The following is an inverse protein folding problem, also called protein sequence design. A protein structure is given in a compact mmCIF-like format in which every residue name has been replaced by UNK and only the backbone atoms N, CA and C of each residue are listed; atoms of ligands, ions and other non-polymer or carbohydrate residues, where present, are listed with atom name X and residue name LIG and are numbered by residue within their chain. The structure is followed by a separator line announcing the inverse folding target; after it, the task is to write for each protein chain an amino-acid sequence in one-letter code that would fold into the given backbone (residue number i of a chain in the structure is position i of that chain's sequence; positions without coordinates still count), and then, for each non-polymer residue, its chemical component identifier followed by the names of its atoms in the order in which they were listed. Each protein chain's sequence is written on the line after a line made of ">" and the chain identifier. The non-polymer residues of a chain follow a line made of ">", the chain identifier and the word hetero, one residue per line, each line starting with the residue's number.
data_IF_930810315634
#
_entry.id   IF_930810315634
#
_cell.length_a   1.000
_cell.length_b   1.000
_cell.length_c   1.000
_cell.angle_alpha   90.00
_cell.angle_beta   90.00
_cell.angle_gamma   90.00
#
_symmetry.space_group_name_H-M   'P 1'
#
loop_
_entity.id
_entity.type
_entity.pdbx_description
1 polymer ?
#
# COMPACT_ATOMS: atom_id res chain seq x y z
N UNK A 1 -11.79 -34.40 -24.22
CA UNK A 1 -12.39 -33.69 -23.56
C UNK A 1 -12.03 -33.39 -22.62
N UNK A 2 -11.62 -32.47 -22.02
CA UNK A 2 -11.26 -31.79 -20.84
C UNK A 2 -12.72 -31.98 -19.99
N UNK A 3 -12.53 -32.77 -18.55
CA UNK A 3 -13.40 -33.56 -17.94
C UNK A 3 -13.11 -32.10 -17.05
N UNK A 4 -14.32 -31.35 -16.54
CA UNK A 4 -14.53 -30.50 -15.18
C UNK A 4 -15.33 -31.21 -14.58
N UNK A 5 -14.88 -30.72 -13.48
CA UNK A 5 -15.38 -30.94 -12.10
C UNK A 5 -16.02 -29.98 -11.65
N UNK A 6 -17.60 -30.53 -11.35
CA UNK A 6 -18.21 -29.88 -10.11
C UNK A 6 -17.94 -29.62 -9.27
N UNK A 7 -17.60 -28.51 -8.57
CA UNK A 7 -17.45 -28.31 -6.88
C UNK A 7 -17.99 -28.75 -5.87
N UNK A 8 -17.84 -29.05 -4.53
CA UNK A 8 -18.53 -29.28 -3.96
C UNK A 8 -19.53 -28.12 -3.39
N UNK A 9 -20.53 -28.07 -3.51
CA UNK A 9 -21.82 -26.83 -3.18
C UNK A 9 -22.46 -26.94 -2.08
N UNK A 10 -21.77 -26.17 -0.42
CA UNK A 10 -23.09 -26.28 0.62
C UNK A 10 -24.15 -26.38 0.35
N UNK A 11 -24.75 -27.30 1.44
CA UNK A 11 -26.36 -27.00 1.25
C UNK A 11 -27.19 -26.19 1.09
N UNK A 12 -26.58 -24.89 1.66
CA UNK A 12 -27.39 -23.96 2.18
C UNK A 12 -26.78 -22.48 0.87
N UNK A 13 -26.06 -22.55 0.30
CA UNK A 13 -25.19 -22.00 -1.03
C UNK A 13 -25.42 -22.82 -2.75
N UNK A 14 -26.66 -23.87 -3.06
CA UNK A 14 -27.03 -24.43 -3.64
C UNK A 14 -27.30 -23.97 -4.83
N UNK A 15 -28.14 -22.89 -4.75
CA UNK A 15 -28.59 -21.53 -5.57
C UNK A 15 -27.72 -20.52 -5.21
N UNK A 16 -26.62 -19.97 -5.05
CA UNK A 16 -25.87 -18.88 -4.89
C UNK A 16 -24.93 -18.83 -5.89
N UNK A 17 -24.51 -17.69 -6.05
CA UNK A 17 -23.28 -17.21 -7.35
C UNK A 17 -22.36 -17.52 -6.50
N UNK A 18 -20.96 -18.31 -6.88
CA UNK A 18 -20.04 -18.01 -6.02
C UNK A 18 -19.36 -16.89 -5.90
N UNK A 19 -19.26 -15.85 -6.46
CA UNK A 19 -19.06 -14.85 -7.52
C UNK A 19 -19.49 -13.36 -6.19
N UNK A 20 -20.62 -13.38 -6.17
CA UNK A 20 -21.52 -12.47 -5.51
C UNK A 20 -22.34 -12.55 -5.15
N UNK A 21 -22.63 -13.74 -4.42
CA UNK A 21 -23.99 -14.16 -3.60
C UNK A 21 -25.32 -13.71 -3.99
N UNK A 22 -25.68 -13.52 -5.20
CA UNK A 22 -26.64 -13.57 -6.00
C UNK A 22 -27.60 -14.95 -6.56
N UNK A 23 -28.32 -14.83 -6.74
CA UNK A 23 -28.62 -16.49 -6.98
C UNK A 23 -28.24 -16.63 -8.51
N UNK A 24 -28.09 -18.26 -8.44
CA UNK A 24 -27.12 -18.74 -9.48
C UNK A 24 -28.04 -18.64 -10.54
N UNK A 25 -27.45 -18.66 -11.86
CA UNK A 25 -28.22 -18.50 -13.02
C UNK A 25 -27.87 -20.28 -14.20
N UNK A 26 -26.38 -20.15 -13.47
CA UNK A 26 -25.91 -21.69 -14.45
C UNK A 26 -24.68 -21.70 -13.98
N UNK A 27 -23.70 -22.41 -14.47
CA UNK A 27 -22.45 -23.17 -14.23
C UNK A 27 -21.60 -22.10 -14.75
N UNK A 28 -20.13 -21.88 -14.77
CA UNK A 28 -19.14 -21.32 -15.00
C UNK A 28 -17.68 -22.66 -15.39
N UNK A 29 -17.54 -22.83 -16.49
CA UNK A 29 -16.35 -24.17 -16.75
C UNK A 29 -15.48 -23.27 -16.33
N UNK A 30 -14.22 -23.10 -15.55
CA UNK A 30 -13.15 -22.64 -15.43
C UNK A 30 -11.67 -23.60 -15.71
N UNK A 31 -10.97 -23.63 -16.60
CA UNK A 31 -10.78 -22.34 -17.06
C UNK A 31 -12.02 -22.43 -18.36
N UNK A 32 -12.40 -21.37 -18.99
CA UNK A 32 -13.17 -20.88 -19.86
C UNK A 32 -12.64 -21.79 -21.12
N UNK A 33 -11.73 -21.85 -21.58
CA UNK A 33 -11.03 -22.35 -22.57
C UNK A 33 -10.48 -23.75 -22.62
N UNK A 34 -10.87 -24.85 -23.06
CA UNK A 34 -10.08 -26.05 -23.06
C UNK A 34 -8.41 -26.13 -23.41
N UNK A 35 -8.19 -25.13 -24.00
CA UNK A 35 -6.46 -25.18 -24.23
C UNK A 35 -5.46 -24.22 -23.39
N UNK A 36 -6.73 -23.92 -22.08
CA UNK A 36 -5.81 -23.02 -21.34
C UNK A 36 -5.87 -24.26 -20.05
N UNK A 37 -6.27 -25.21 -20.12
CA UNK A 37 -6.24 -26.04 -19.45
C UNK A 37 -5.04 -26.25 -18.76
N UNK A 38 -3.91 -26.59 -19.45
CA UNK A 38 -2.43 -26.33 -18.69
C UNK A 38 -1.99 -25.09 -18.72
N UNK A 39 -2.45 -24.06 -18.31
CA UNK A 39 -2.10 -22.98 -17.49
C UNK A 39 -2.70 -22.42 -16.18
N UNK A 40 -3.51 -23.42 -15.92
CA UNK A 40 -4.17 -23.45 -14.75
C UNK A 40 -3.39 -23.97 -13.28
N UNK A 41 -3.23 -23.67 -12.50
CA UNK A 41 -2.64 -24.30 -10.94
C UNK A 41 -2.90 -25.35 -10.83
N UNK A 42 -4.01 -25.55 -11.13
CA UNK A 42 -5.66 -26.63 -10.29
C UNK A 42 -5.83 -26.90 -10.92
N UNK A 43 -7.10 -28.44 -10.37
CA UNK A 43 -7.83 -28.87 -11.66
C UNK A 43 -8.79 -28.04 -12.28
N UNK A 44 -9.28 -28.84 -13.95
CA UNK A 44 -10.64 -27.93 -14.44
C UNK A 44 -11.98 -28.51 -13.41
N UNK A 45 -12.50 -26.74 -13.16
CA UNK A 45 -13.49 -27.23 -12.30
C UNK A 45 -15.14 -26.35 -12.88
N UNK A 46 -16.13 -26.60 -12.53
CA UNK A 46 -17.45 -26.29 -12.60
C UNK A 46 -17.60 -25.36 -11.65
N UNK A 47 -18.54 -24.40 -11.28
CA UNK A 47 -19.11 -23.60 -10.10
C UNK A 47 -20.17 -22.74 -10.57
N UNK A 48 -21.30 -22.48 -9.32
CA UNK A 48 -22.32 -21.59 -9.74
C UNK A 48 -22.02 -20.20 -9.72
N UNK A 49 -22.65 -19.79 -10.80
CA UNK A 49 -22.37 -18.40 -11.22
C UNK A 49 -23.63 -17.50 -11.71
N UNK A 50 -24.01 -16.62 -11.28
CA UNK A 50 -25.43 -15.49 -11.68
C UNK A 50 -25.39 -15.10 -13.47
N UNK A 51 -25.98 -14.88 -14.06
CA UNK A 51 -26.35 -14.27 -15.81
C UNK A 51 -25.28 -12.95 -15.47
N UNK A 52 -24.77 -12.24 -14.43
CA UNK A 52 -24.44 -11.31 -14.90
C UNK A 52 -22.63 -11.14 -14.61
N UNK A 53 -22.48 -12.38 -13.58
CA UNK A 53 -21.44 -12.45 -13.60
C UNK A 53 -20.58 -13.96 -14.57
N UNK A 54 -21.12 -14.35 -15.35
CA UNK A 54 -21.24 -14.98 -16.65
C UNK A 54 -20.92 -14.17 -17.64
N UNK A 55 -21.27 -12.77 -17.76
CA UNK A 55 -21.25 -12.21 -18.63
C UNK A 55 -20.14 -10.99 -19.03
N UNK A 56 -19.69 -10.86 -17.22
CA UNK A 56 -18.75 -9.91 -17.37
C UNK A 56 -17.49 -10.41 -17.91
N UNK A 57 -16.73 -9.59 -18.65
CA UNK A 57 -15.48 -9.78 -19.20
C UNK A 57 -14.49 -10.19 -18.40
N UNK A 58 -13.68 -11.20 -18.36
CA UNK A 58 -12.37 -11.52 -17.77
C UNK A 58 -11.02 -10.92 -18.67
N UNK A 59 -10.11 -10.18 -18.46
CA UNK A 59 -8.98 -9.88 -19.23
C UNK A 59 -7.81 -11.02 -18.63
N UNK A 60 -7.55 -11.53 -20.24
CA UNK A 60 -6.14 -12.22 -20.02
C UNK A 60 -6.48 -13.73 -19.59
N UNK A 61 -5.38 -14.28 -19.97
CA UNK A 61 -5.58 -15.73 -18.98
C UNK A 61 -5.30 -16.00 -17.28
N UNK A 62 -6.30 -16.03 -16.76
CA UNK A 62 -6.35 -16.26 -15.11
C UNK A 62 -6.01 -17.73 -14.81
N UNK A 63 -4.36 -17.96 -14.31
CA UNK A 63 -3.63 -19.48 -14.05
C UNK A 63 -4.56 -20.08 -13.02
N UNK A 64 -5.26 -19.41 -11.88
CA UNK A 64 -6.11 -19.61 -10.90
C UNK A 64 -7.67 -18.93 -10.64
N UNK A 65 -8.52 -20.18 -10.34
CA UNK A 65 -10.31 -19.49 -9.87
C UNK A 65 -9.86 -18.57 -8.96
N UNK A 66 -9.31 -17.81 -8.11
CA UNK A 66 -8.99 -16.98 -7.26
C UNK A 66 -8.49 -15.80 -8.08
N UNK A 67 -7.69 -15.64 -9.16
CA UNK A 67 -7.28 -14.51 -9.73
C UNK A 67 -8.54 -14.29 -10.64
N UNK A 68 -9.00 -14.93 -11.63
CA UNK A 68 -10.29 -15.23 -11.81
C UNK A 68 -11.14 -14.32 -11.40
N UNK A 69 -11.91 -14.83 -10.15
CA UNK A 69 -12.62 -14.16 -9.24
C UNK A 69 -11.98 -12.64 -8.85
N UNK A 70 -10.89 -12.33 -8.57
CA UNK A 70 -10.59 -10.63 -8.54
C UNK A 70 -11.29 -9.88 -9.58
N UNK A 71 -10.71 -10.82 -11.19
CA UNK A 71 -11.26 -9.88 -12.18
C UNK A 71 -12.45 -9.65 -12.04
N UNK A 72 -13.42 -10.88 -11.91
CA UNK A 72 -14.99 -10.48 -11.88
C UNK A 72 -15.20 -9.35 -10.61
N UNK A 73 -14.72 -9.92 -9.54
CA UNK A 73 -14.47 -8.80 -8.23
C UNK A 73 -14.28 -7.19 -8.70
N UNK A 74 -13.49 -7.17 -9.81
CA UNK A 74 -13.29 -5.99 -10.35
C UNK A 74 -14.09 -5.48 -11.17
N UNK A 75 -14.12 -6.06 -11.86
CA UNK A 75 -15.55 -5.87 -13.32
C UNK A 75 -16.99 -5.55 -12.62
N UNK A 76 -17.45 -6.07 -11.40
CA UNK A 76 -18.13 -5.63 -10.24
C UNK A 76 -18.26 -4.56 -9.97
N UNK A 77 -17.24 -4.50 -9.50
CA UNK A 77 -16.77 -2.77 -8.68
C UNK A 77 -16.68 -1.78 -9.73
N UNK A 78 -16.64 -1.77 -10.95
CA UNK A 78 -16.26 -0.74 -11.90
C UNK A 78 -18.09 -0.72 -12.60
N UNK A 79 -19.04 -1.58 -12.41
CA UNK A 79 -20.37 -1.90 -12.80
C UNK A 79 -20.64 -1.23 -12.21
N UNK A 80 -20.64 -0.98 -10.73
CA UNK A 80 -21.33 -0.84 -9.55
C UNK A 80 -20.89 0.78 -9.14
N UNK A 81 -19.53 1.15 -9.47
CA UNK A 81 -19.23 1.91 -8.87
C UNK A 81 -20.29 3.28 -8.41
N UNK A 82 -21.05 3.91 -9.30
CA UNK A 82 -21.40 4.89 -9.15
C UNK A 82 -22.60 4.70 -7.87
N UNK A 83 -23.41 3.43 -7.92
CA UNK A 83 -23.75 2.89 -6.52
C UNK A 83 -23.03 2.53 -5.57
N UNK A 84 -21.67 2.42 -5.57
CA UNK A 84 -20.54 2.12 -4.34
C UNK A 84 -20.23 3.67 -4.07
N UNK A 85 -20.28 4.79 -5.32
CA UNK A 85 -19.69 5.86 -4.94
C UNK A 85 -20.73 6.74 -3.84
N UNK A 86 -21.89 6.47 -3.71
CA UNK A 86 -22.25 6.87 -2.50
C UNK A 86 -21.73 6.60 -1.44
N UNK A 87 -21.66 5.68 -0.89
CA UNK A 87 -21.01 5.77 0.37
C UNK A 87 -19.77 5.77 0.47
N UNK A 88 -18.97 5.90 -0.33
CA UNK A 88 -17.62 7.37 -0.62
C UNK A 88 -18.02 9.06 -0.34
N UNK A 89 -19.64 9.42 -0.89
CA UNK A 89 -19.83 11.01 -0.54
C UNK A 89 -21.02 11.28 0.36
N UNK A 90 -21.35 9.85 0.90
CA UNK A 90 -22.41 10.46 1.77
C UNK A 90 -22.39 9.24 3.22
N UNK A 91 -22.76 9.24 4.24
CA UNK A 91 -23.39 8.83 5.15
C UNK A 91 -24.82 8.21 4.85
N UNK A 92 -25.25 7.33 5.92
CA UNK A 92 -26.44 7.34 5.81
C UNK A 92 -27.48 8.41 6.09
N UNK A 93 -26.96 8.79 7.43
CA UNK A 93 -27.71 9.72 8.03
C UNK A 93 -27.74 11.06 7.02
N UNK A 94 -26.67 11.47 6.74
CA UNK A 94 -26.31 12.55 5.47
C UNK A 94 -27.41 12.60 4.40
N UNK A 95 -27.59 11.31 4.42
CA UNK A 95 -28.79 11.16 2.91
C UNK A 95 -30.00 11.12 3.62
N UNK A 96 -30.15 10.74 4.50
CA UNK A 96 -31.83 11.07 5.29
C UNK A 96 -32.12 12.49 5.22
N UNK A 97 -31.24 13.05 5.95
CA UNK A 97 -30.98 14.43 6.67
C UNK A 97 -31.04 15.02 5.42
N UNK A 98 -30.78 14.74 3.85
CA UNK A 98 -30.65 15.64 2.71
C UNK A 98 -31.80 16.29 2.28
N UNK A 99 -32.56 17.32 2.55
CA UNK A 99 -33.31 18.13 1.86
C UNK A 99 -33.85 17.67 0.14
N UNK A 100 -33.99 16.24 -0.43
CA UNK A 100 -34.13 16.08 -1.55
C UNK A 100 -35.53 16.43 -2.06
N UNK A 101 -35.75 17.47 -2.35
CA UNK A 101 -37.12 17.15 -3.01
C UNK A 101 -37.67 17.58 -3.93
N UNK A 102 -38.64 17.37 -4.71
CA UNK A 102 -39.20 17.10 -5.94
C UNK A 102 -39.02 15.94 -6.97
N UNK A 103 -39.82 16.08 -7.48
CA UNK A 103 -39.91 14.72 -8.40
C UNK A 103 -39.02 13.99 -9.38
N UNK A 104 -37.83 14.96 -8.80
CA UNK A 104 -36.58 14.39 -9.65
C UNK A 104 -35.54 13.87 -8.43
N UNK A 105 -35.56 14.16 -7.23
CA UNK A 105 -34.58 14.27 -6.37
C UNK A 105 -35.04 12.97 -5.21
N UNK A 106 -36.33 12.79 -5.54
CA UNK A 106 -37.27 11.90 -4.14
C UNK A 106 -36.90 10.89 -4.48
N UNK A 107 -36.61 10.67 -5.63
CA UNK A 107 -36.65 8.89 -5.38
C UNK A 107 -35.41 8.54 -5.64
N UNK A 108 -33.66 9.47 -5.25
CA UNK A 108 -32.75 9.24 -5.32
C UNK A 108 -32.42 9.10 -3.41
N UNK A 109 -33.13 10.31 -2.77
CA UNK A 109 -32.71 10.23 -1.49
C UNK A 109 -33.05 8.82 -1.10
N UNK A 110 -34.85 8.50 -1.23
CA UNK A 110 -34.73 7.28 -0.99
C UNK A 110 -34.52 5.83 -1.20
N UNK A 111 -33.79 5.81 -2.50
CA UNK A 111 -33.41 4.68 -2.95
C UNK A 111 -31.89 4.67 -3.46
N UNK A 112 -30.90 5.17 -3.15
CA UNK A 112 -29.54 5.87 -2.92
C UNK A 112 -28.88 5.29 -1.83
N UNK A 113 -29.40 4.89 -0.64
CA UNK A 113 -29.09 4.52 0.20
C UNK A 113 -28.77 2.13 0.05
N UNK A 114 -30.07 2.18 -0.36
CA UNK A 114 -30.10 0.64 -0.71
C UNK A 114 -29.67 0.38 -1.56
N UNK A 115 -29.19 1.05 -2.53
CA UNK A 115 -28.08 0.97 -4.18
C UNK A 115 -26.73 0.24 -3.46
N UNK A 116 -26.49 1.59 -2.60
CA UNK A 116 -25.68 1.08 -2.63
C UNK A 116 -25.21 -0.06 -1.16
N UNK A 117 -25.85 -0.35 -0.58
CA UNK A 117 -26.16 -1.71 0.03
C UNK A 117 -25.85 -2.77 -0.82
N UNK A 118 -26.68 -3.16 -1.71
CA UNK A 118 -26.78 -3.86 -2.05
C UNK A 118 -25.52 -4.10 -3.55
N UNK A 119 -25.14 -3.06 -3.89
CA UNK A 119 -23.70 -2.93 -4.28
C UNK A 119 -22.63 -3.47 -3.67
N UNK A 120 -22.68 -3.40 -2.45
CA UNK A 120 -21.19 -3.15 -1.38
C UNK A 120 -21.34 -4.57 -1.15
N UNK A 121 -22.30 -5.62 -0.65
CA UNK A 121 -22.94 -6.86 -0.83
C UNK A 121 -22.31 -7.26 -1.99
N UNK A 122 -22.43 -7.20 -3.16
CA UNK A 122 -22.41 -7.96 -3.92
C UNK A 122 -20.44 -8.02 -3.92
N UNK A 123 -20.14 -6.92 -3.90
CA UNK A 123 -18.71 -7.19 -3.94
C UNK A 123 -17.98 -7.34 -2.97
N UNK A 124 -18.55 -7.27 -2.01
CA UNK A 124 -17.44 -7.59 -0.43
C UNK A 124 -18.06 -9.10 -0.59
N UNK A 125 -18.99 -9.57 -0.85
CA UNK A 125 -19.47 -11.63 -1.23
C UNK A 125 -17.51 -12.09 -1.18
N UNK A 126 -17.74 -12.99 -0.10
CA UNK A 126 -16.56 -13.61 0.06
C UNK A 126 -16.54 -15.05 -0.42
N UNK A 127 -17.98 -15.78 -1.32
CA UNK A 127 -18.07 -17.35 -1.42
C UNK A 127 -17.75 -18.02 -0.63
N UNK A 128 -17.08 -19.52 -0.86
CA UNK A 128 -17.45 -20.60 0.36
C UNK A 128 -16.01 -21.06 -0.34
N UNK A 129 -15.17 -22.02 0.64
CA UNK A 129 -14.00 -22.75 0.09
C UNK A 129 -14.17 -23.81 -0.73
N UNK A 130 -13.32 -23.75 -1.51
CA UNK A 130 -13.43 -24.75 -3.34
C UNK A 130 -12.91 -26.60 -2.67
N UNK A 131 -13.58 -27.29 -2.65
CA UNK A 131 -13.48 -28.33 -2.67
C UNK A 131 -13.93 -29.29 -3.87
N UNK A 132 -13.27 -30.35 -3.96
CA UNK A 132 -13.70 -31.52 -4.85
C UNK A 132 -13.89 -32.56 -5.11
N UNK A 133 -14.99 -33.61 -4.57
CA UNK A 133 -15.15 -34.84 -4.01
C UNK A 133 -14.61 -35.05 -2.34
N UNK A 134 -14.73 -33.65 -1.81
CA UNK A 134 -14.08 -33.52 -0.44
C UNK A 134 -13.18 -33.07 -0.04
N UNK A 135 -12.33 -33.35 -1.36
CA UNK A 135 -11.06 -32.16 -1.37
C UNK A 135 -10.53 -31.09 -1.36
N UNK A 136 -10.07 -30.22 -0.29
CA UNK A 136 -9.81 -28.89 -1.00
C UNK A 136 -8.96 -29.03 -2.32
N UNK A 137 -9.63 -27.92 -2.60
CA UNK A 137 -8.91 -27.32 -4.00
C UNK A 137 -7.66 -26.28 -3.69
N UNK A 138 -6.09 -27.46 -3.72
CA UNK A 138 -5.08 -26.39 -3.50
C UNK A 138 -4.76 -25.09 -5.11
N UNK A 139 -4.82 -23.92 -4.92
CA UNK A 139 -4.09 -23.31 -5.78
C UNK A 139 -3.23 -22.21 -5.24
N UNK A 140 -2.33 -21.38 -5.99
CA UNK A 140 -1.46 -20.18 -5.41
C UNK A 140 -2.72 -19.35 -6.11
N UNK A 141 -3.28 -17.91 -5.16
CA UNK A 141 -3.10 -16.49 -5.10
C UNK A 141 -1.78 -15.82 -5.38
N UNK A 142 -1.49 -15.81 -6.63
CA UNK A 142 -0.73 -14.96 -7.51
C UNK A 142 -1.02 -13.45 -7.79
N UNK A 143 -2.40 -13.20 -7.22
CA UNK A 143 -2.60 -11.98 -7.24
C UNK A 143 -2.16 -10.71 -6.66
N UNK A 144 -0.77 -10.06 -7.84
CA UNK A 144 -0.19 -9.54 -7.62
C UNK A 144 -1.55 -7.63 -7.42
N UNK A 145 -1.73 -7.20 -6.57
CA UNK A 145 -2.86 -6.49 -6.55
C UNK A 145 -2.45 -5.12 -5.95
N UNK A 146 -3.21 -3.54 -6.32
CA UNK A 146 -2.58 -2.46 -5.30
C UNK A 146 -3.91 -2.83 -4.29
N UNK A 147 -3.72 -2.27 -3.01
CA UNK A 147 -4.34 -2.14 -2.08
C UNK A 147 -4.54 -0.68 -1.88
N UNK A 148 -5.95 0.00 -1.22
CA UNK A 148 -6.35 1.04 -0.83
C UNK A 148 -7.66 1.17 -0.37
N UNK A 149 -7.11 1.62 1.49
CA UNK A 149 -8.64 1.53 1.91
C UNK A 149 -9.18 0.03 2.33
N UNK A 150 -8.13 -0.91 2.51
CA UNK A 150 -8.87 -2.19 3.13
C UNK A 150 -9.47 -2.99 1.46
N UNK A 151 -9.48 -1.98 0.31
CA UNK A 151 -10.31 -2.89 -1.07
C UNK A 151 -8.63 -3.32 -1.92
N UNK A 152 -8.75 -4.00 -2.25
CA UNK A 152 -7.81 -4.63 -3.31
C UNK A 152 -8.47 -4.14 -4.91
N UNK A 153 -7.58 -3.98 -5.71
CA UNK A 153 -7.74 -3.63 -7.23
C UNK A 153 -6.58 -3.79 -7.98
N UNK A 154 -7.17 -4.49 -9.47
CA UNK A 154 -6.04 -5.16 -9.57
C UNK A 154 -4.50 -4.31 -10.01
N UNK A 155 -4.95 -3.43 -10.09
CA UNK A 155 -3.80 -2.59 -10.48
C UNK A 155 -4.02 -0.79 -9.65
N UNK A 156 -2.77 -0.34 -9.64
CA UNK A 156 -3.01 1.42 -9.44
C UNK A 156 -3.99 2.24 -10.13
N UNK A 157 -3.81 1.40 -11.62
CA UNK A 157 -5.03 1.97 -12.88
C UNK A 157 -6.29 1.64 -12.23
N UNK A 158 -6.48 0.21 -12.08
CA UNK A 158 -7.91 -0.23 -11.78
C UNK A 158 -8.73 0.94 -10.84
N UNK A 159 -7.82 1.27 -9.40
CA UNK A 159 -8.27 2.10 -8.46
C UNK A 159 -8.45 3.29 -9.11
N UNK A 160 -7.58 4.17 -9.84
CA UNK A 160 -7.77 5.39 -10.47
C UNK A 160 -9.33 5.51 -11.20
N UNK A 161 -9.24 4.43 -12.43
CA UNK A 161 -10.70 4.42 -13.01
C UNK A 161 -11.98 4.05 -11.79
N UNK A 162 -11.61 3.08 -10.86
CA UNK A 162 -12.57 2.79 -10.01
C UNK A 162 -13.14 4.34 -9.48
N UNK A 163 -12.07 5.26 -9.09
CA UNK A 163 -12.87 6.39 -8.15
C UNK A 163 -12.86 7.18 -9.12
N UNK A 164 -12.51 7.40 -9.98
CA UNK A 164 -12.75 8.30 -11.57
C UNK A 164 -14.09 7.82 -11.33
N UNK A 165 -14.94 7.26 -11.97
CA UNK A 165 -16.28 6.35 -11.75
C UNK A 165 -17.13 6.98 -10.66
N UNK A 166 -16.73 6.11 -9.57
CA UNK A 166 -17.59 6.53 -8.70
C UNK A 166 -17.89 7.60 -8.04
N UNK A 167 -16.82 8.28 -8.34
CA UNK A 167 -17.07 10.22 -7.65
C UNK A 167 -17.18 11.12 -8.41
N UNK A 168 -16.91 10.85 -9.64
CA UNK A 168 -17.26 11.32 -11.41
C UNK A 168 -16.05 12.66 -11.25
N UNK A 169 -14.45 11.98 -10.87
CA UNK A 169 -13.75 13.30 -11.18
C UNK A 169 -12.93 13.19 -12.03
N UNK A 170 -12.06 14.20 -12.25
CA UNK A 170 -11.33 14.29 -13.63
C UNK A 170 -10.16 13.35 -13.61
N UNK A 171 -10.34 12.24 -14.50
CA UNK A 171 -9.38 11.31 -14.72
C UNK A 171 -7.47 12.03 -15.31
N UNK A 172 -7.91 12.93 -15.95
CA UNK A 172 -6.36 13.40 -16.19
C UNK A 172 -5.77 14.14 -14.71
N UNK A 173 -6.34 15.06 -14.15
CA UNK A 173 -6.13 15.50 -13.22
C UNK A 173 -5.73 14.38 -12.13
N UNK A 174 -6.46 13.47 -11.64
CA UNK A 174 -6.29 12.72 -10.51
C UNK A 174 -4.49 11.88 -10.94
N UNK A 175 -4.90 11.27 -12.65
CA UNK A 175 -3.46 10.64 -13.10
C UNK A 175 -2.20 11.54 -13.27
N UNK A 176 -2.14 12.36 -13.23
CA UNK A 176 -1.43 13.75 -13.10
C UNK A 176 -0.52 13.65 -11.65
N UNK A 177 -1.25 14.21 -10.44
CA UNK A 177 -1.20 14.08 -9.09
C UNK A 177 -0.86 12.90 -8.55
N UNK A 178 -1.02 11.53 -9.26
CA UNK A 178 -0.32 10.12 -8.60
C UNK A 178 0.86 10.63 -9.51
N UNK A 179 1.01 10.94 -10.54
CA UNK A 179 2.28 10.88 -11.06
C UNK A 179 3.52 11.66 -10.14
N UNK A 180 3.07 12.77 -9.78
CA UNK A 180 4.06 13.92 -9.17
C UNK A 180 3.84 13.43 -7.60
N UNK A 181 3.22 12.88 -7.31
CA UNK A 181 3.44 12.93 -5.65
C UNK A 181 3.54 11.17 -4.95
N UNK A 182 3.28 10.18 -6.07
CA UNK A 182 3.75 8.85 -6.01
C UNK A 182 2.43 7.75 -5.76
N UNK A 183 2.53 6.89 -5.53
CA UNK A 183 1.29 5.70 -5.47
C UNK A 183 1.22 5.65 -3.90
N UNK A 184 2.25 6.08 -3.09
CA UNK A 184 2.05 6.08 -1.59
C UNK A 184 1.47 7.04 -0.70
N UNK A 185 0.94 8.33 -1.43
CA UNK A 185 0.46 8.87 -1.47
C UNK A 185 -0.67 9.90 -2.03
N UNK A 186 -1.72 8.39 -2.99
CA UNK A 186 -2.72 8.55 -3.49
C UNK A 186 -3.64 8.57 -2.61
N UNK A 187 -4.13 8.39 -1.70
CA UNK A 187 -5.06 9.16 -0.61
C UNK A 187 -5.30 10.96 -1.04
N UNK A 188 -3.95 11.64 -0.80
CA UNK A 188 -3.84 12.95 -0.89
C UNK A 188 -4.37 13.50 -2.27
N UNK A 189 -3.54 12.56 -3.62
CA UNK A 189 -3.96 13.17 -4.28
C UNK A 189 -5.09 13.04 -4.94
N UNK A 190 -6.14 11.92 -4.33
CA UNK A 190 -7.44 11.92 -4.56
C UNK A 190 -8.09 12.85 -3.98
N UNK A 191 -7.92 13.25 -2.81
CA UNK A 191 -8.01 14.69 -2.16
C UNK A 191 -8.25 15.52 -2.74
N UNK A 192 -7.65 15.82 -3.49
CA UNK A 192 -6.95 17.20 -3.98
C UNK A 192 -8.01 16.94 -5.62
N UNK A 193 -8.65 15.73 -6.51
CA UNK A 193 -9.06 15.43 -7.18
C UNK A 193 -10.79 15.65 -7.10
N UNK A 194 -10.94 15.54 -5.87
CA UNK A 194 -12.24 15.46 -5.02
C UNK A 194 -12.98 16.92 -4.71
N UNK A 195 -11.85 17.88 -4.20
CA UNK A 195 -12.17 19.00 -4.32
C UNK A 195 -12.41 19.72 -6.10
N UNK A 196 -11.57 19.12 -6.53
CA UNK A 196 -11.87 19.89 -8.36
C UNK A 196 -12.48 18.83 -8.99
N UNK A 197 -13.60 18.57 -8.96
CA UNK A 197 -14.77 17.45 -9.72
C UNK A 197 -14.08 18.23 -10.99
N UNK A 198 -15.02 20.00 -10.92
CA UNK A 198 -15.28 20.47 -12.18
C UNK A 198 -14.48 21.60 -13.27
N UNK A 199 -12.99 20.98 -13.11
CA UNK A 199 -11.91 22.38 -13.59
C UNK A 199 -12.01 22.06 -15.01
N UNK A 200 -11.76 23.16 -15.09
CA UNK A 200 -11.38 23.54 -16.85
C UNK A 200 -9.41 23.00 -17.08
N UNK A 201 -9.35 23.09 -18.23
CA UNK A 201 -7.68 23.11 -18.29
C UNK A 201 -6.95 24.21 -17.88
N UNK A 202 -7.53 25.10 -17.64
CA UNK A 202 -6.34 26.21 -16.92
C UNK A 202 -6.63 25.86 -15.75
N UNK A 203 -7.60 26.04 -14.75
CA UNK A 203 -7.55 25.42 -13.27
C UNK A 203 -6.10 24.28 -13.19
N UNK A 204 -6.78 23.10 -13.81
CA UNK A 204 -6.10 21.94 -13.77
C UNK A 204 -4.43 21.96 -14.04
N UNK A 205 -4.04 23.11 -15.00
CA UNK A 205 -2.99 23.05 -14.98
C UNK A 205 -2.20 24.25 -13.78
N UNK A 206 -3.01 25.07 -13.10
CA UNK A 206 -2.73 25.53 -12.14
C UNK A 206 -2.25 24.94 -10.93
N UNK A 207 -3.48 24.03 -10.86
CA UNK A 207 -3.54 23.31 -9.11
C UNK A 207 -2.05 22.30 -9.46
N UNK A 208 -1.56 21.84 -11.23
CA UNK A 208 -1.22 20.55 -11.31
C UNK A 208 0.55 21.09 -10.90
N UNK A 209 0.50 22.55 -11.16
CA UNK A 209 2.05 23.56 -11.24
C UNK A 209 2.23 24.23 -10.00
N UNK A 210 1.40 24.18 -8.76
CA UNK A 210 1.46 24.50 -7.46
C UNK A 210 1.59 23.35 -6.68
N UNK A 211 1.00 22.10 -6.64
CA UNK A 211 1.30 20.81 -6.28
C UNK A 211 3.15 20.36 -6.87
N UNK A 212 3.40 20.61 -7.93
CA UNK A 212 4.78 20.74 -8.49
C UNK A 212 5.71 21.55 -7.57
N UNK A 213 5.24 22.92 -7.44
CA UNK A 213 6.17 23.78 -6.80
C UNK A 213 6.32 23.15 -5.37
N UNK A 214 5.06 22.83 -4.57
CA UNK A 214 5.19 22.27 -2.90
C UNK A 214 6.09 21.08 -3.26
N UNK A 215 5.83 19.83 -3.98
CA UNK A 215 6.86 18.45 -4.10
C UNK A 215 8.31 19.21 -3.83
N UNK A 216 9.15 20.57 -5.24
CA UNK A 216 9.82 21.11 -5.03
C UNK A 216 10.58 21.66 -3.89
N UNK A 217 9.61 22.63 -3.28
CA UNK A 217 10.08 23.08 -2.36
C UNK A 217 10.25 22.17 -1.09
N UNK A 218 9.29 20.97 -0.97
CA UNK A 218 9.96 19.72 -0.06
C UNK A 218 11.15 19.34 -0.11
N UNK A 219 11.25 18.72 -1.14
CA UNK A 219 13.16 18.03 -1.37
C UNK A 219 14.06 19.44 -1.66
N UNK A 220 13.74 20.46 -1.65
CA UNK A 220 15.02 21.75 -1.20
C UNK A 220 15.29 21.71 -0.31
N UNK A 221 14.01 21.66 0.81
CA UNK A 221 14.40 21.89 2.37
C UNK A 221 14.99 20.46 2.93
N UNK A 222 14.33 19.18 2.19
CA UNK A 222 15.15 17.98 2.93
C UNK A 222 16.86 18.20 2.64
N UNK A 223 16.82 18.95 0.93
CA UNK A 223 18.50 18.53 0.54
C UNK A 223 19.16 19.52 1.28
N UNK A 224 18.65 20.75 1.66
CA UNK A 224 19.10 21.31 2.85
C UNK A 224 19.07 21.53 4.05
N UNK A 225 18.34 20.32 4.86
CA UNK A 225 18.47 19.90 6.36
C UNK A 225 19.48 18.30 6.09
N UNK A 226 19.62 18.34 5.19
CA UNK A 226 20.66 17.00 4.80
C UNK A 226 22.21 17.53 4.87
N UNK A 227 22.33 18.68 4.39
CA UNK A 227 23.24 19.70 4.02
C UNK A 227 23.88 20.16 5.31
N UNK A 228 22.89 20.86 6.08
CA UNK A 228 23.21 21.29 7.34
C UNK A 228 23.41 19.95 8.26
N UNK A 229 22.90 19.15 8.55
CA UNK A 229 23.43 17.56 9.15
C UNK A 229 25.11 17.18 8.80
N UNK A 230 25.21 17.23 7.27
CA UNK A 230 26.58 17.07 6.92
C UNK A 230 27.45 18.20 6.83
N UNK A 231 26.95 19.19 7.82
CA UNK A 231 27.65 20.58 8.08
C UNK A 231 28.38 20.55 9.15
N UNK A 232 28.02 19.83 10.08
CA UNK A 232 28.12 19.65 11.23
C UNK A 232 29.54 18.21 11.67
N UNK A 233 30.48 19.13 10.77
CA UNK A 233 31.66 17.92 11.09
C UNK A 233 32.15 18.52 12.22
N UNK A 234 32.26 17.92 13.29
CA UNK A 234 32.97 18.39 14.48
C UNK A 234 34.36 17.74 14.55
N UNK A 235 35.05 18.78 14.53
CA UNK A 235 36.65 18.68 13.92
C UNK A 235 37.18 17.69 14.67
N UNK A 236 37.00 16.62 15.05
CA UNK A 236 37.27 15.12 16.11
C UNK A 236 38.71 14.81 15.22
N UNK A 237 39.92 14.46 16.31
CA UNK A 237 40.76 14.12 16.41
C UNK A 237 40.46 12.56 16.86
N UNK A 238 41.36 11.31 16.39
CA UNK A 238 41.80 10.14 16.25
C UNK A 238 42.17 10.44 17.70
N UNK A 239 41.74 9.25 18.80
CA UNK A 239 42.32 8.95 20.32
C UNK A 239 42.85 7.98 20.33
N UNK A 240 44.43 7.18 20.66
CA UNK A 240 44.67 6.68 20.41
C UNK A 240 44.79 5.79 21.80
N UNK A 241 44.58 4.61 22.40
CA UNK A 241 44.78 4.11 23.28
C UNK A 241 45.42 2.75 23.66
N UNK A 242 45.94 2.57 24.60
CA UNK A 242 47.15 1.03 24.70
C UNK A 242 46.33 -0.51 24.17
N UNK A 243 45.02 -0.20 24.04
CA UNK A 243 44.47 -1.61 23.02
C UNK A 243 43.65 -1.15 22.15
N UNK A 244 43.40 -0.51 22.10
CA UNK A 244 42.61 0.00 20.59
C UNK A 244 43.18 1.90 20.31
N UNK A 245 42.20 2.17 19.08
CA UNK A 245 42.17 3.42 18.40
C UNK A 245 40.59 3.99 17.81
N UNK A 246 40.13 4.83 18.47
CA UNK A 246 38.69 5.37 18.07
C UNK A 246 38.98 6.43 17.29
N UNK A 247 38.52 6.41 15.88
CA UNK A 247 38.31 7.28 14.92
C UNK A 247 37.43 8.11 14.91
N UNK A 248 37.67 9.48 14.39
CA UNK A 248 36.73 10.57 14.65
C UNK A 248 35.45 10.18 14.00
N UNK A 249 35.00 9.37 13.12
CA UNK A 249 33.82 8.99 12.79
C UNK A 249 32.86 8.13 13.56
N UNK A 250 33.70 7.42 14.40
CA UNK A 250 32.83 6.69 15.23
C UNK A 250 32.63 7.47 16.72
N UNK A 251 33.50 8.23 16.99
CA UNK A 251 33.19 9.26 18.52
C UNK A 251 32.49 10.29 17.98
N UNK A 252 31.91 10.71 16.28
CA UNK A 252 31.01 11.42 15.72
C UNK A 252 29.66 10.82 15.88
N UNK A 253 29.82 9.67 15.27
CA UNK A 253 28.65 9.07 15.30
C UNK A 253 27.74 8.58 17.10
N UNK A 254 28.77 8.45 17.68
CA UNK A 254 28.14 7.84 19.26
C UNK A 254 27.79 9.63 19.56
N UNK A 255 28.63 11.13 19.71
CA UNK A 255 27.94 12.00 19.76
C UNK A 255 26.35 12.46 19.15
N UNK A 256 26.52 12.03 17.71
CA UNK A 256 25.12 12.32 16.65
C UNK A 256 24.11 11.04 17.63
N UNK A 257 24.28 10.13 18.42
CA UNK A 257 23.53 9.29 18.49
C UNK A 257 23.19 9.67 19.93
N UNK A 258 23.53 10.39 20.50
CA UNK A 258 23.76 10.56 22.49
C UNK A 258 24.12 10.11 23.04
N UNK A 259 24.78 8.93 22.73
CA UNK A 259 25.67 7.42 22.63
C UNK A 259 26.52 7.65 23.77
N UNK A 260 26.28 8.72 25.07
CA UNK A 260 27.73 9.14 25.87
C UNK A 260 28.10 7.67 26.94
N UNK A 261 27.79 6.59 27.00
CA UNK A 261 27.98 5.53 28.03
C UNK A 261 28.08 4.01 27.09
N UNK A 262 29.03 3.09 27.53
CA UNK A 262 29.35 1.81 27.08
C UNK A 262 28.10 1.26 26.87
N UNK A 263 27.15 1.20 28.03
CA UNK A 263 25.44 0.85 28.14
C UNK A 263 24.88 1.06 27.17
N UNK A 264 24.72 2.23 26.85
CA UNK A 264 24.19 2.87 25.28
C UNK A 264 24.43 2.55 24.30
N UNK A 265 25.70 2.22 24.08
CA UNK A 265 26.44 1.49 22.51
C UNK A 265 26.62 0.28 22.59
N UNK A 266 26.38 -0.63 23.43
CA UNK A 266 25.98 -1.63 23.54
C UNK A 266 24.38 -1.65 23.42
N UNK A 267 23.56 -1.16 23.49
CA UNK A 267 22.16 -0.99 23.06
C UNK A 267 22.12 -0.38 21.51
N UNK A 268 22.61 0.09 21.16
CA UNK A 268 22.50 0.41 19.58
C UNK A 268 23.34 -0.10 18.89
N UNK A 269 24.30 -1.52 19.27
CA UNK A 269 24.80 -2.16 18.06
C UNK A 269 24.47 -2.05 16.91
N UNK A 270 23.64 -2.61 17.01
CA UNK A 270 22.45 -2.86 15.41
C UNK A 270 22.68 -2.01 14.72
N UNK A 271 21.93 -0.35 15.39
CA UNK A 271 22.58 0.89 14.44
C UNK A 271 23.66 1.28 14.10
N UNK A 272 24.24 0.73 15.09
CA UNK A 272 26.28 1.50 14.42
C UNK A 272 26.30 0.18 13.67
N UNK A 273 26.18 -1.02 13.76
CA UNK A 273 26.80 -1.88 12.35
C UNK A 273 26.11 -1.66 11.15
N UNK A 274 25.14 -1.07 10.93
CA UNK A 274 23.91 -0.56 9.95
C UNK A 274 24.68 0.60 9.62
N UNK A 275 25.19 1.87 10.19
CA UNK A 275 25.57 2.79 9.66
C UNK A 275 27.12 2.75 8.83
N UNK A 276 28.01 1.90 9.54
CA UNK A 276 28.80 1.08 8.99
C UNK A 276 29.27 0.03 8.03
N UNK A 277 27.59 -0.53 7.61
CA UNK A 277 28.08 -1.86 6.65
C UNK A 277 28.71 -1.17 5.77
N UNK A 278 28.71 -0.27 4.95
CA UNK A 278 29.30 -0.20 3.83
C UNK A 278 31.14 -0.43 3.98
N UNK A 279 31.76 -0.29 4.79
CA UNK A 279 33.30 -0.33 5.30
C UNK A 279 33.42 -1.64 5.35
N UNK A 280 32.86 -2.47 5.25
CA UNK A 280 32.70 -3.94 5.28
C UNK A 280 33.43 -4.17 6.80
N UNK A 281 32.57 -5.77 7.14
CA UNK A 281 32.93 -6.40 8.59
C UNK A 281 34.03 -6.13 9.20
N UNK A 282 35.31 -6.76 9.32
CA UNK A 282 36.33 -6.08 9.71
C UNK A 282 36.84 -4.75 9.91
N UNK A 283 36.72 -3.92 9.34
CA UNK A 283 36.60 -2.33 9.79
C UNK A 283 35.81 -1.87 10.67
N UNK A 284 34.35 -2.44 10.53
CA UNK A 284 33.25 -1.85 11.20
C UNK A 284 33.46 -2.29 12.45
N UNK A 285 34.02 -3.68 12.73
CA UNK A 285 34.07 -4.02 14.43
C UNK A 285 35.07 -3.38 14.92
N UNK A 286 36.41 -2.87 14.09
CA UNK A 286 37.66 -2.25 14.69
C UNK A 286 37.35 -0.59 15.09
N UNK A 287 36.03 -0.25 14.49
CA UNK A 287 35.30 0.80 14.80
C UNK A 287 34.76 0.89 16.33
N UNK A 288 33.80 -0.09 16.00
CA UNK A 288 33.17 -0.18 17.15
C UNK A 288 33.96 -0.83 18.07
N UNK A 289 34.83 -1.55 18.55
CA UNK A 289 35.99 -1.99 19.55
C UNK A 289 36.87 -0.63 19.68
N UNK A 290 37.00 0.14 19.16
CA UNK A 290 37.73 1.63 19.03
C UNK A 290 37.26 2.32 19.89
N UNK A 291 36.08 2.37 19.70
CA UNK A 291 34.27 3.30 20.16
C UNK A 291 34.28 2.68 22.04
N UNK A 292 34.47 1.48 22.22
CA UNK A 292 33.91 0.93 22.94
C UNK A 292 35.20 1.30 23.96
N UNK A 293 36.44 1.36 23.98
CA UNK A 293 37.46 1.77 24.81
C UNK A 293 37.46 3.06 25.04
N UNK A 294 36.92 3.70 24.41
CA UNK A 294 37.26 5.40 24.26
C UNK A 294 36.03 5.79 25.69
N UNK A 295 34.74 5.26 25.31
CA UNK A 295 33.94 5.50 26.31
C UNK A 295 34.26 5.05 27.25
N UNK A 296 34.96 3.80 27.78
CA UNK A 296 34.98 3.08 28.89
C UNK A 296 36.50 3.57 29.52
N UNK A 297 37.16 4.95 28.50
CA UNK A 297 38.29 5.68 29.32
C UNK A 297 37.52 7.02 29.92
N UNK A 298 36.83 7.57 29.10
CA UNK A 298 35.46 8.61 29.17
C UNK A 298 35.29 8.58 30.55
N UNK A 299 34.96 7.29 31.22
CA UNK A 299 34.21 7.22 32.95
C UNK A 299 35.17 7.40 33.76
N UNK A 300 36.39 7.83 33.74
CA UNK A 300 37.23 8.82 34.33
C UNK A 300 37.08 10.15 33.96
N UNK A 301 36.81 11.06 35.00
CA UNK A 301 36.31 12.72 34.64
C UNK A 301 38.07 13.03 34.51
N UNK A 302 39.01 12.76 35.39
CA UNK A 302 40.22 13.31 35.10
C UNK A 302 41.10 13.35 33.77
N UNK A 303 40.67 11.26 32.98
CA UNK A 303 41.15 11.54 31.69
C UNK A 303 40.60 12.38 30.53
N UNK A 304 39.01 12.61 31.05
CA UNK A 304 38.80 13.87 30.04
C UNK A 304 38.96 14.75 29.70
N UNK A 305 39.53 15.88 31.06
CA UNK A 305 39.67 16.65 31.55
C UNK A 305 41.15 17.19 30.78
N UNK A 306 42.33 15.94 31.02
CA UNK A 306 43.61 15.82 30.81
C UNK A 306 44.50 15.52 29.70
N UNK A 307 43.34 14.15 29.11
CA UNK A 307 43.81 13.55 27.95
C UNK A 307 42.48 13.24 26.72
N UNK A 308 41.77 13.95 26.92
CA UNK A 308 40.67 13.51 25.88
C UNK A 308 40.65 15.22 24.93
N UNK A 309 41.05 14.84 24.02
CA UNK A 309 41.15 15.69 22.81
C UNK A 309 40.24 16.37 22.31
N UNK A 310 38.81 15.71 22.02
CA UNK A 310 37.67 15.48 21.89
C UNK A 310 36.58 16.20 23.14
N UNK A 311 36.88 16.37 24.27
CA UNK A 311 36.06 16.49 25.87
C UNK A 311 35.06 17.60 25.20
N UNK A 312 35.14 18.94 24.66
CA UNK A 312 34.68 19.76 24.22
C UNK A 312 33.15 19.43 23.29
N UNK A 313 33.41 17.90 22.70
CA UNK A 313 32.08 18.13 21.89
C UNK A 313 31.25 17.32 22.47
N UNK A 314 31.75 16.88 23.67
CA UNK A 314 30.26 15.66 24.56
C UNK A 314 29.99 16.56 25.78
N UNK A 315 29.61 18.06 25.70
CA UNK A 315 28.89 18.89 26.71
C UNK A 315 27.91 19.30 26.06
#
# INVERSE_FOLDING_TARGET
>A
MSHYSLIDIPFNLRHTCWFCGEPSFDLLSFPKSSHQVRQITHQPIELPACKECLALPSAGVSESIWSFRDQIKHALMNKYAKHLGIGLQWTKEELEASEFHGAILEGFGKSAWPMYEIAKERVEYTGWDLAVDGEPLDGYDESCGYEFNGVRYLSIQACIEYHVKAMSLDLVLLETLIEIVGSERFAYALRIAELNRNVSYKERLAIVDEIKNQEQDKDDLRALNEAEKSSVVLPLVTVVMNEATAQPEAIEWAITHSCTTLESLIEQEDAFFDAFEHLGGPTAFALFDGLQWYLAARRDAVWCEESDPNDEFWR
#
